data_IF_902211209659
#
_entry.id   IF_902211209659
#
_cell.length_a   1.000
_cell.length_b   1.000
_cell.length_c   1.000
_cell.angle_alpha   90.00
_cell.angle_beta   90.00
_cell.angle_gamma   90.00
#
_symmetry.space_group_name_H-M   'P 1'
#
loop_
_entity.id
_entity.type
_entity.pdbx_description
1 polymer ?
#
# COMPACT_ATOMS: atom_id res chain seq x y z
N UNK A 1 14.52 -15.43 32.73
CA UNK A 1 13.99 -15.45 31.51
C UNK A 1 14.34 -14.47 30.50
N UNK A 2 15.36 -14.62 29.41
CA UNK A 2 15.79 -14.21 28.45
C UNK A 2 14.95 -13.34 28.03
N UNK A 3 14.96 -11.27 28.09
CA UNK A 3 13.82 -10.67 26.96
C UNK A 3 14.34 -10.68 25.66
N UNK A 4 13.43 -11.61 24.99
CA UNK A 4 13.91 -11.35 23.70
C UNK A 4 13.07 -10.31 23.12
N UNK A 5 13.72 -9.50 22.50
CA UNK A 5 13.14 -8.15 22.20
C UNK A 5 12.34 -8.27 20.68
N UNK A 6 11.18 -7.20 20.71
CA UNK A 6 10.30 -7.21 19.71
C UNK A 6 10.83 -7.69 18.11
N UNK A 7 11.99 -6.86 17.95
CA UNK A 7 12.88 -7.05 16.88
C UNK A 7 13.52 -8.70 16.73
N UNK A 8 13.77 -9.42 17.02
CA UNK A 8 13.82 -10.79 17.21
C UNK A 8 12.66 -11.79 16.48
N UNK A 9 11.48 -11.33 17.19
CA UNK A 9 10.44 -11.68 16.61
C UNK A 9 9.82 -11.34 15.38
N UNK A 10 10.41 -10.20 15.20
CA UNK A 10 9.87 -9.69 13.65
C UNK A 10 10.69 -10.46 12.84
N UNK A 11 12.11 -10.44 13.31
CA UNK A 11 13.04 -11.26 12.10
C UNK A 11 12.67 -12.75 12.10
N UNK A 12 12.25 -13.62 13.34
CA UNK A 12 11.42 -14.55 12.62
C UNK A 12 10.73 -14.83 12.08
N UNK A 13 9.77 -13.90 11.97
CA UNK A 13 8.38 -13.50 10.83
C UNK A 13 8.58 -13.87 10.12
N UNK A 14 9.33 -12.69 9.74
CA UNK A 14 9.98 -12.55 8.06
C UNK A 14 10.39 -13.81 7.72
N UNK A 15 11.24 -14.96 8.08
CA UNK A 15 12.04 -16.27 8.00
C UNK A 15 10.94 -17.39 7.41
N UNK A 16 9.89 -17.09 8.53
CA UNK A 16 8.50 -18.00 8.19
C UNK A 16 8.13 -17.73 7.07
N UNK A 17 7.27 -16.21 6.87
CA UNK A 17 6.61 -15.86 6.02
C UNK A 17 7.85 -16.38 4.21
N UNK A 18 8.86 -16.22 4.40
CA UNK A 18 9.67 -16.97 3.55
C UNK A 18 9.94 -19.08 3.07
N UNK A 19 9.71 -19.00 4.31
CA UNK A 19 9.84 -20.89 4.74
C UNK A 19 8.70 -20.85 3.68
N UNK A 20 7.19 -20.51 3.95
CA UNK A 20 6.15 -21.30 3.51
C UNK A 20 5.31 -22.61 4.40
N UNK A 21 6.17 -22.62 5.71
CA UNK A 21 5.73 -23.50 6.17
C UNK A 21 4.57 -23.00 7.16
N UNK A 22 3.72 -24.28 8.31
CA UNK A 22 2.79 -23.73 8.70
C UNK A 22 2.74 -23.38 10.16
N UNK A 23 2.21 -22.64 10.39
CA UNK A 23 2.96 -21.29 12.06
C UNK A 23 3.35 -22.85 13.10
N UNK A 24 2.72 -23.50 13.36
CA UNK A 24 2.97 -24.52 14.45
C UNK A 24 4.27 -25.28 13.57
N UNK A 25 4.47 -25.69 12.84
CA UNK A 25 5.88 -26.22 11.83
C UNK A 25 7.11 -25.39 12.42
N UNK A 26 6.87 -24.34 11.97
CA UNK A 26 8.02 -23.05 12.33
C UNK A 26 7.91 -23.02 13.48
N UNK A 27 7.47 -23.00 14.49
CA UNK A 27 7.55 -22.13 15.87
C UNK A 27 7.99 -23.82 16.69
N UNK A 28 7.75 -24.50 16.66
CA UNK A 28 8.74 -26.16 16.82
C UNK A 28 9.73 -25.84 16.91
N UNK A 29 10.18 -25.71 15.12
CA UNK A 29 11.42 -25.74 14.57
C UNK A 29 12.13 -24.72 15.15
N UNK A 30 12.08 -23.65 15.33
CA UNK A 30 12.44 -22.47 16.30
C UNK A 30 12.49 -22.61 17.51
N UNK A 31 12.21 -23.39 18.58
CA UNK A 31 11.76 -23.90 19.66
C UNK A 31 10.93 -22.66 20.45
N UNK A 32 10.12 -22.05 19.87
CA UNK A 32 9.60 -21.09 20.43
C UNK A 32 7.89 -21.38 20.69
N UNK A 33 7.34 -21.03 22.23
CA UNK A 33 5.94 -21.66 22.77
C UNK A 33 5.51 -21.07 21.69
N UNK A 34 4.31 -21.89 21.22
CA UNK A 34 3.79 -21.40 19.74
C UNK A 34 2.51 -20.39 20.27
N UNK A 35 2.03 -20.36 21.36
CA UNK A 35 1.15 -19.50 21.85
C UNK A 35 1.99 -17.80 21.76
N UNK A 36 3.11 -17.97 22.12
CA UNK A 36 3.98 -16.75 21.84
C UNK A 36 4.33 -16.16 20.42
N UNK A 37 4.38 -17.74 19.72
CA UNK A 37 4.58 -17.21 18.26
C UNK A 37 3.32 -17.11 17.16
N UNK A 38 2.25 -16.87 17.63
CA UNK A 38 0.81 -16.76 17.36
C UNK A 38 0.58 -15.52 17.55
N UNK A 39 0.86 -14.82 19.08
CA UNK A 39 0.53 -13.73 19.22
C UNK A 39 1.28 -12.32 18.68
N UNK A 40 2.44 -13.35 18.44
CA UNK A 40 3.57 -12.16 17.48
C UNK A 40 2.93 -12.26 16.01
N UNK A 41 2.54 -13.20 15.73
CA UNK A 41 2.00 -13.02 14.07
C UNK A 41 1.27 -12.52 14.08
N UNK A 42 0.35 -12.58 14.69
CA UNK A 42 -1.24 -11.36 15.05
C UNK A 42 -0.87 -10.26 15.13
N UNK A 43 0.28 -9.68 15.69
CA UNK A 43 0.36 -8.09 16.38
C UNK A 43 1.16 -7.96 15.07
N UNK A 44 2.37 -8.66 14.06
CA UNK A 44 3.06 -8.11 12.95
C UNK A 44 1.73 -7.76 11.64
N UNK A 45 0.68 -9.31 11.52
CA UNK A 45 0.07 -9.48 10.65
C UNK A 45 -1.13 -7.85 10.58
N UNK A 46 -1.17 -7.90 11.90
CA UNK A 46 -2.36 -7.04 12.02
C UNK A 46 -1.79 -5.29 11.70
N UNK A 47 -0.35 -4.96 12.54
CA UNK A 47 0.75 -3.74 11.85
C UNK A 47 0.68 -3.80 10.33
N UNK A 48 0.65 -4.57 9.55
CA UNK A 48 0.69 -4.94 8.34
C UNK A 48 -0.24 -4.62 7.76
N UNK A 49 -1.73 -4.58 8.25
CA UNK A 49 -3.14 -4.53 7.92
C UNK A 49 -3.42 -3.38 8.68
N UNK A 50 -2.91 -2.24 8.77
CA UNK A 50 -3.24 -1.26 9.32
C UNK A 50 -4.34 -0.14 8.39
N UNK A 51 -5.05 -1.22 7.47
CA UNK A 51 -6.05 -0.43 6.52
C UNK A 51 -7.31 -1.43 6.28
N UNK A 52 -7.51 -2.42 7.31
CA UNK A 52 -8.54 -2.39 7.29
C UNK A 52 -9.37 -2.82 8.05
N UNK A 53 -10.11 -1.95 8.51
CA UNK A 53 -12.19 -1.64 8.69
C UNK A 53 -12.27 -1.80 7.22
N UNK A 54 -13.37 -2.51 7.45
CA UNK A 54 -14.43 -2.56 6.24
C UNK A 54 -14.78 -0.69 5.87
N UNK A 55 -13.95 0.06 5.40
CA UNK A 55 -14.21 0.91 5.21
C UNK A 55 -14.99 0.96 3.86
N UNK A 56 -16.18 1.67 3.88
CA UNK A 56 -17.16 1.80 2.38
C UNK A 56 -16.49 2.64 1.54
N UNK A 57 -15.47 3.21 1.84
CA UNK A 57 -14.27 3.90 0.80
C UNK A 57 -13.70 2.80 0.22
N UNK A 58 -13.10 2.40 -0.84
CA UNK A 58 -11.98 1.98 -1.11
C UNK A 58 -10.82 3.18 -1.24
N UNK A 59 -9.92 2.29 -1.23
CA UNK A 59 -8.46 3.77 -1.40
C UNK A 59 -8.22 3.02 -2.94
N UNK A 60 -8.24 3.98 -4.01
CA UNK A 60 -8.07 3.92 -5.32
C UNK A 60 -6.73 3.81 -5.48
N UNK A 61 -5.87 3.10 -5.96
CA UNK A 61 -4.14 3.43 -5.41
C UNK A 61 -4.28 4.23 -7.37
N UNK A 62 -4.23 5.59 -7.14
CA UNK A 62 -3.28 6.25 -7.96
C UNK A 62 -1.51 5.91 -7.99
N UNK A 63 -1.54 4.91 -9.08
CA UNK A 63 -0.01 4.77 -9.22
C UNK A 63 0.55 6.65 -9.88
N UNK A 64 1.85 7.40 -9.17
CA UNK A 64 1.78 8.50 -9.33
C UNK A 64 2.33 8.66 -10.44
N UNK A 65 1.56 8.51 -11.63
CA UNK A 65 1.84 9.15 -13.19
C UNK A 65 0.59 10.34 -13.14
N UNK A 66 0.63 10.97 -12.33
CA UNK A 66 0.15 12.71 -12.64
C UNK A 66 1.03 13.27 -13.19
N UNK A 67 1.67 13.22 -14.70
CA UNK A 67 2.46 14.08 -15.59
C UNK A 67 1.24 15.52 -15.34
N UNK A 68 2.37 16.57 -14.80
CA UNK A 68 1.02 18.02 -14.87
C UNK A 68 0.70 17.81 -16.48
N UNK A 69 -0.44 18.87 -16.55
CA UNK A 69 -1.00 19.06 -17.51
C UNK A 69 -0.06 20.16 -18.87
N UNK A 70 -0.43 19.85 -19.70
CA UNK A 70 0.71 20.52 -20.41
C UNK A 70 -0.04 22.15 -21.02
N UNK A 71 -1.21 21.92 -20.96
CA UNK A 71 -2.37 23.16 -21.09
C UNK A 71 -3.43 22.73 -19.78
N UNK A 72 -4.48 23.76 -19.68
CA UNK A 72 -5.54 23.74 -18.74
C UNK A 72 -6.43 24.78 -19.13
N UNK A 73 -7.75 24.62 -19.81
CA UNK A 73 -9.03 25.30 -20.50
C UNK A 73 -9.45 25.91 -19.38
N UNK A 74 -10.21 27.37 -18.66
CA UNK A 74 -11.52 27.55 -17.75
C UNK A 74 -12.22 28.08 -18.81
N UNK A 75 -13.33 27.60 -18.90
CA UNK A 75 -14.35 28.31 -19.49
C UNK A 75 -14.91 29.30 -18.77
N UNK A 76 -16.20 30.12 -18.88
CA UNK A 76 -16.72 30.83 -18.09
C UNK A 76 -17.97 29.89 -17.64
N UNK A 77 -18.48 28.93 -18.49
CA UNK A 77 -19.03 28.27 -17.33
C UNK A 77 -18.93 27.09 -16.45
N UNK A 78 -17.94 27.13 -15.91
CA UNK A 78 -17.19 26.45 -14.92
C UNK A 78 -16.30 25.41 -15.13
N UNK A 79 -16.50 24.72 -16.73
CA UNK A 79 -16.14 23.58 -17.19
C UNK A 79 -14.36 24.33 -17.19
N UNK A 80 -13.54 22.91 -17.17
CA UNK A 80 -12.39 22.86 -16.82
C UNK A 80 -11.74 21.57 -17.23
N UNK A 81 -11.05 21.84 -18.83
CA UNK A 81 -10.23 20.77 -19.85
C UNK A 81 -8.90 20.80 -19.25
N UNK A 82 -8.03 20.05 -18.74
CA UNK A 82 -6.74 19.61 -18.86
C UNK A 82 -6.49 18.42 -20.00
N UNK A 83 -5.24 19.24 -20.63
CA UNK A 83 -4.48 17.96 -21.63
C UNK A 83 -3.01 17.75 -21.39
N UNK A 84 -3.19 16.56 -21.93
CA UNK A 84 -2.04 15.63 -20.95
C UNK A 84 -1.60 15.33 -22.09
N UNK A 85 -0.14 15.27 -22.77
CA UNK A 85 1.04 14.68 -23.54
C UNK A 85 1.39 15.99 -24.37
N UNK A 86 1.63 15.88 -25.49
CA UNK A 86 2.03 16.51 -26.97
C UNK A 86 0.52 16.99 -27.51
N UNK A 87 0.44 18.28 -27.57
CA UNK A 87 -1.04 19.06 -27.75
C UNK A 87 -0.60 20.16 -29.15
N UNK A 88 -1.11 19.94 -29.93
CA UNK A 88 -1.00 21.12 -31.10
C UNK A 88 -1.79 22.08 -31.12
N UNK A 89 -1.05 23.53 -31.19
CA UNK A 89 -1.77 24.55 -31.39
C UNK A 89 -2.54 24.96 -31.67
N UNK A 90 -2.92 24.06 -33.08
CA UNK A 90 -4.50 24.48 -33.78
C UNK A 90 -5.83 24.00 -32.97
N UNK A 91 -5.57 22.46 -31.98
CA UNK A 91 -6.33 22.19 -31.18
C UNK A 91 -6.66 23.21 -30.73
N UNK A 92 -5.61 23.67 -29.54
CA UNK A 92 -5.88 24.40 -28.03
C UNK A 92 -6.62 25.68 -28.89
N UNK A 93 -6.40 26.46 -29.98
CA UNK A 93 -7.26 27.24 -30.61
C UNK A 93 -8.60 27.15 -30.74
N UNK A 94 -9.26 25.55 -31.49
CA UNK A 94 -10.48 24.59 -31.50
C UNK A 94 -10.85 25.38 -30.20
N UNK A 95 -10.49 24.93 -28.79
CA UNK A 95 -11.07 24.38 -27.84
C UNK A 95 -11.03 25.88 -27.10
N UNK A 96 -10.32 27.14 -27.66
CA UNK A 96 -10.52 28.32 -26.93
C UNK A 96 -11.44 29.42 -27.34
N UNK A 97 -12.21 28.77 -28.75
CA UNK A 97 -12.78 29.32 -29.45
C UNK A 97 -12.07 30.99 -30.28
#
# INVERSE_FOLDING_TARGET
MKKINNEVYFSLFCKWQESGQSKATFAAAAGIPKQTFYYWCKKFETDSVSSTSPSPFSIIPMDHIAASPVARINYPSGICVELFGAVDVATVRELVG
#
